data_IF_105592409547
#
_entry.id   IF_105592409547
#
_cell.length_a   1.000
_cell.length_b   1.000
_cell.length_c   1.000
_cell.angle_alpha   90.00
_cell.angle_beta   90.00
_cell.angle_gamma   90.00
#
_symmetry.space_group_name_H-M   'P 1'
#
loop_
_entity.id
_entity.type
_entity.pdbx_description
1 polymer ?
#
# COMPACT_ATOMS: atom_id res chain seq x y z
N UNK A 1 16.42 -12.37 14.42
CA UNK A 1 14.92 -12.36 14.34
C UNK A 1 14.72 -12.30 12.62
N UNK A 2 13.91 -13.42 12.47
CA UNK A 2 13.56 -13.91 10.83
C UNK A 2 13.13 -12.76 10.12
N UNK A 3 12.62 -11.65 10.59
CA UNK A 3 12.33 -10.30 9.51
C UNK A 3 13.35 -9.18 8.87
N UNK A 4 14.48 -9.27 9.90
CA UNK A 4 15.49 -8.80 9.73
C UNK A 4 16.59 -9.26 8.95
N UNK A 5 16.66 -10.82 8.90
CA UNK A 5 17.68 -11.90 8.06
C UNK A 5 16.63 -11.82 6.68
N UNK A 6 15.19 -11.80 6.91
CA UNK A 6 14.79 -11.69 5.33
C UNK A 6 15.24 -10.05 4.57
N UNK A 7 15.35 -8.69 5.48
CA UNK A 7 14.96 -7.55 5.43
C UNK A 7 16.79 -7.86 4.00
N UNK A 8 17.78 -7.94 4.81
CA UNK A 8 19.09 -8.19 4.49
C UNK A 8 19.11 -8.98 3.14
N UNK A 9 18.60 -9.71 3.14
CA UNK A 9 18.84 -11.59 2.63
C UNK A 9 18.08 -10.55 1.01
N UNK A 10 17.12 -9.41 0.90
CA UNK A 10 16.51 -8.84 -0.39
C UNK A 10 17.05 -7.67 -0.40
N UNK A 11 17.95 -7.14 0.46
CA UNK A 11 18.16 -5.72 0.23
C UNK A 11 17.01 -4.27 0.13
N UNK A 12 16.27 -4.91 1.15
CA UNK A 12 15.09 -4.10 0.83
C UNK A 12 15.91 -2.93 2.49
N UNK A 13 16.02 -2.02 2.43
CA UNK A 13 16.00 -0.97 3.37
C UNK A 13 14.91 -1.03 4.52
N UNK A 14 15.66 -0.85 5.58
CA UNK A 14 14.68 -0.63 7.06
C UNK A 14 14.74 0.04 7.60
N UNK A 15 13.30 1.42 7.92
CA UNK A 15 13.25 2.64 8.41
C UNK A 15 12.10 2.47 9.58
N UNK A 16 13.08 2.85 10.90
CA UNK A 16 11.61 3.26 11.84
C UNK A 16 11.25 4.78 11.70
N UNK A 17 10.06 5.09 12.59
CA UNK A 17 9.27 6.41 12.26
C UNK A 17 10.39 6.91 13.69
N UNK A 18 10.74 7.79 13.33
CA UNK A 18 11.15 8.55 14.59
C UNK A 18 10.23 8.69 16.04
N UNK A 19 11.15 8.82 16.95
CA UNK A 19 10.59 9.08 18.25
C UNK A 19 9.88 9.91 18.06
N UNK A 20 8.49 9.71 18.61
CA UNK A 20 7.14 11.06 18.95
C UNK A 20 7.06 11.73 17.55
N UNK A 21 7.46 11.07 16.07
CA UNK A 21 7.03 11.49 15.33
C UNK A 21 5.75 10.47 14.49
N UNK A 22 4.64 10.09 14.81
CA UNK A 22 3.28 9.21 14.62
C UNK A 22 2.77 9.51 13.20
N UNK A 23 2.88 10.74 12.53
CA UNK A 23 2.54 11.19 11.89
C UNK A 23 3.41 10.51 10.68
N UNK A 24 4.24 10.20 11.06
CA UNK A 24 5.64 9.34 9.54
C UNK A 24 4.60 7.86 9.35
N UNK A 25 3.77 7.80 10.05
CA UNK A 25 2.67 6.44 9.76
C UNK A 25 1.65 6.66 9.73
N UNK A 26 1.07 7.41 9.19
CA UNK A 26 -0.20 8.35 9.00
C UNK A 26 -1.29 7.47 7.96
N UNK A 27 0.14 7.43 6.79
CA UNK A 27 -0.22 6.43 5.50
C UNK A 27 -0.47 5.34 5.88
N UNK A 28 -0.08 4.66 6.06
CA UNK A 28 -0.40 3.10 6.46
C UNK A 28 -1.50 2.47 7.49
N UNK A 29 -1.45 3.69 8.33
CA UNK A 29 -2.86 4.19 9.84
C UNK A 29 -4.12 4.66 8.21
N UNK A 30 -3.90 4.81 7.87
CA UNK A 30 -5.32 5.61 7.00
C UNK A 30 -5.55 4.36 6.00
N UNK A 31 -4.79 3.68 5.61
CA UNK A 31 -4.77 2.33 4.56
C UNK A 31 -5.17 0.97 5.51
N UNK A 32 -5.36 0.88 6.58
CA UNK A 32 -5.13 0.13 7.07
C UNK A 32 -6.24 -0.13 8.17
N UNK A 33 -7.19 1.48 8.05
CA UNK A 33 -8.27 1.82 9.02
C UNK A 33 -9.28 1.55 7.72
N UNK A 34 -9.22 1.96 6.60
CA UNK A 34 -9.89 1.67 5.36
C UNK A 34 -9.99 0.61 4.70
N UNK A 35 -8.59 -0.67 4.92
CA UNK A 35 -9.38 -2.11 4.68
C UNK A 35 -10.06 -2.38 5.79
N UNK A 36 -9.72 -2.26 6.66
CA UNK A 36 -10.57 -2.61 8.33
C UNK A 36 -12.25 -2.44 8.09
N UNK A 37 -12.48 -1.23 7.68
CA UNK A 37 -14.04 -0.50 8.12
C UNK A 37 -14.38 -0.95 6.68
N UNK A 38 -13.90 -1.16 5.27
CA UNK A 38 -14.88 -0.96 4.17
C UNK A 38 -14.35 -2.54 3.48
N UNK A 39 -13.52 -3.63 3.90
CA UNK A 39 -13.26 -4.84 3.28
C UNK A 39 -13.62 -5.78 4.58
N UNK A 40 -12.94 -5.83 6.04
CA UNK A 40 -12.63 -6.96 6.54
C UNK A 40 -13.99 -6.89 7.69
N UNK A 41 -14.73 -5.38 8.11
CA UNK A 41 -16.27 -5.93 8.64
C UNK A 41 -17.19 -5.86 8.22
N UNK A 42 -17.48 -5.58 6.82
CA UNK A 42 -18.31 -5.92 5.60
C UNK A 42 -18.52 -7.22 5.60
N UNK A 43 -17.91 -8.26 5.59
CA UNK A 43 -17.90 -9.26 5.67
C UNK A 43 -17.61 -10.72 6.46
N UNK A 44 -18.86 -11.33 6.40
CA UNK A 44 -18.35 -13.01 7.24
C UNK A 44 -17.66 -13.86 6.40
N UNK A 45 -16.34 -14.12 7.00
CA UNK A 45 -15.65 -15.19 6.40
C UNK A 45 -15.80 -16.41 6.13
N UNK A 46 -16.39 -17.56 5.65
CA UNK A 46 -16.25 -18.75 5.73
C UNK A 46 -14.97 -19.29 5.89
N UNK A 47 -14.41 -19.23 5.18
CA UNK A 47 -12.90 -19.73 5.31
C UNK A 47 -11.92 -19.23 4.39
N UNK A 48 -10.66 -19.36 4.64
CA UNK A 48 -9.43 -19.01 3.91
C UNK A 48 -9.68 -18.34 2.96
N UNK A 49 -9.94 -19.38 2.30
CA UNK A 49 -10.15 -19.57 0.43
C UNK A 49 -11.09 -18.07 0.12
N UNK A 50 -12.37 -18.16 0.88
CA UNK A 50 -13.26 -16.90 0.50
C UNK A 50 -12.93 -15.23 0.95
N UNK A 51 -12.37 -15.75 2.28
CA UNK A 51 -11.37 -13.98 2.43
C UNK A 51 -10.07 -14.14 1.40
N UNK A 52 -9.32 -14.77 1.39
CA UNK A 52 -8.74 -14.34 -0.40
C UNK A 52 -9.21 -13.80 -1.15
N UNK A 53 -10.32 -14.37 -1.45
CA UNK A 53 -11.22 -13.89 -3.05
C UNK A 53 -11.45 -12.53 -2.68
N UNK A 54 -12.21 -12.59 -1.66
CA UNK A 54 -12.64 -10.95 -1.11
C UNK A 54 -11.40 -9.86 -0.66
N UNK A 55 -10.65 -9.99 -0.36
CA UNK A 55 -9.80 -9.10 0.04
C UNK A 55 -8.72 -9.06 -1.28
N UNK A 56 -8.62 -10.12 -1.98
CA UNK A 56 -8.21 -9.68 -3.03
C UNK A 56 -8.94 -9.09 -4.63
N UNK A 57 -10.43 -9.45 -4.47
CA UNK A 57 -10.91 -8.35 -5.29
C UNK A 57 -11.39 -6.65 -4.34
N UNK A 58 -11.24 -6.24 -2.88
CA UNK A 58 -11.06 -5.24 -2.51
C UNK A 58 -10.00 -4.43 -3.06
N UNK A 59 -8.61 -5.63 -3.22
CA UNK A 59 -7.54 -4.96 -3.80
C UNK A 59 -7.75 -4.19 -4.75
N UNK A 60 -8.31 -5.15 -5.74
CA UNK A 60 -8.09 -4.56 -7.26
C UNK A 60 -8.82 -3.69 -7.09
N UNK A 61 -10.05 -3.28 -6.41
CA UNK A 61 -10.93 -2.03 -6.82
C UNK A 61 -9.83 -0.62 -5.88
N UNK A 62 -9.65 -0.82 -5.01
CA UNK A 62 -8.82 -0.07 -4.40
C UNK A 62 -7.34 0.37 -5.05
N UNK A 63 -6.73 0.07 -5.81
CA UNK A 63 -5.61 -0.15 -6.77
C UNK A 63 -5.65 0.52 -7.93
N UNK A 64 -6.70 0.05 -8.96
CA UNK A 64 -7.05 0.39 -10.04
C UNK A 64 -8.04 1.24 -10.45
N UNK A 65 -9.33 1.54 -9.54
CA UNK A 65 -10.32 1.73 -9.79
C UNK A 65 -11.08 2.92 -9.18
N UNK A 66 -10.43 2.59 -7.74
CA UNK A 66 -10.85 4.11 -6.67
C UNK A 66 -10.26 4.93 -6.90
N UNK A 67 -10.62 6.62 -7.36
CA UNK A 67 -9.68 7.61 -7.34
C UNK A 67 -9.46 8.63 -5.79
N UNK A 68 -7.77 8.67 -5.45
CA UNK A 68 -7.89 9.02 -4.25
C UNK A 68 -7.85 10.59 -4.11
N UNK A 69 -8.37 11.49 -3.66
CA UNK A 69 -7.85 13.01 -3.18
C UNK A 69 -6.69 13.53 -2.81
N UNK A 70 -6.02 12.53 -2.19
CA UNK A 70 -4.48 12.46 -2.19
C UNK A 70 -3.92 12.32 -2.86
N UNK A 71 -4.34 12.00 -3.88
CA UNK A 71 -3.59 11.33 -5.03
C UNK A 71 -3.99 12.15 -6.43
N UNK A 72 -4.36 13.66 -6.27
CA UNK A 72 -4.77 14.46 -7.20
C UNK A 72 -6.17 13.90 -7.97
N UNK A 73 -7.02 13.00 -7.04
CA UNK A 73 -7.73 12.29 -7.81
C UNK A 73 -7.68 10.62 -8.55
N UNK A 74 -6.10 10.46 -8.92
CA UNK A 74 -5.90 9.16 -9.42
C UNK A 74 -5.99 7.84 -8.26
N UNK A 75 -5.99 6.94 -9.11
CA UNK A 75 -6.07 5.82 -8.80
C UNK A 75 -4.25 5.31 -8.42
N UNK A 76 -4.01 4.80 -7.27
CA UNK A 76 -3.04 4.30 -6.55
C UNK A 76 -2.06 3.47 -7.85
N UNK A 77 -2.93 2.78 -8.63
CA UNK A 77 -1.92 2.38 -10.00
C UNK A 77 -1.15 3.85 -10.72
N UNK A 78 -2.40 4.09 -11.37
CA UNK A 78 -2.37 5.78 -12.16
C UNK A 78 -1.08 6.44 -11.22
N UNK A 79 -1.13 6.86 -9.98
CA UNK A 79 -0.23 7.56 -9.63
C UNK A 79 1.30 6.87 -9.60
N UNK A 80 1.33 5.11 -9.43
CA UNK A 80 2.53 4.89 -9.29
C UNK A 80 3.17 4.49 -10.78
N UNK A 81 2.55 4.85 -11.61
CA UNK A 81 2.90 4.34 -12.87
C UNK A 81 3.38 6.12 -13.49
N UNK A 82 2.74 6.78 -12.91
CA UNK A 82 3.26 8.25 -13.10
C UNK A 82 4.75 8.82 -12.39
N UNK A 83 4.41 8.09 -11.48
CA UNK A 83 5.51 8.22 -10.41
C UNK A 83 7.29 7.19 -11.28
N UNK A 84 6.53 5.93 -11.38
CA UNK A 84 8.04 5.31 -12.06
C UNK A 84 8.19 6.30 -13.31
N UNK A 85 7.21 6.70 -14.31
CA UNK A 85 7.94 7.84 -15.56
C UNK A 85 8.64 8.46 -15.52
N UNK A 86 8.42 9.49 -14.36
CA UNK A 86 9.23 10.47 -13.68
C UNK A 86 10.45 10.23 -13.45
N UNK A 87 10.73 8.69 -12.49
CA UNK A 87 11.96 8.30 -11.63
C UNK A 87 12.87 7.57 -12.43
N UNK A 88 12.28 7.44 -14.11
CA UNK A 88 13.00 7.08 -15.26
C UNK A 88 13.34 8.41 -16.36
N UNK A 89 12.60 8.84 -16.01
CA UNK A 89 13.08 9.97 -17.28
C UNK A 89 14.26 10.76 -16.38
N UNK A 90 14.33 11.29 -14.72
CA UNK A 90 15.33 11.47 -14.17
C UNK A 90 16.97 10.89 -14.48
N UNK A 91 16.87 9.46 -14.86
CA UNK A 91 17.93 8.94 -14.77
C UNK A 91 18.70 9.02 -15.95
N UNK A 92 17.70 9.53 -17.14
CA UNK A 92 18.24 9.42 -18.51
C UNK A 92 18.74 10.97 -18.91
N UNK A 93 18.59 11.93 -18.07
CA UNK A 93 19.27 13.01 -17.94
C UNK A 93 20.46 13.48 -17.12
N UNK A 94 20.99 12.26 -16.42
CA UNK A 94 22.24 12.08 -16.11
C UNK A 94 23.12 10.89 -16.87
#
# INVERSE_FOLDING_TARGET
>A
NAILAWQQKRSVLWHYIAPGKPQQNGFVESFNGRFRDECLNEHLFHNITHARTVIEDWRADYNAVRPHTSLNSMTPEAFAQHATKAYSNAQTLT
#
